data_IF_218419493469
#
_entry.id   IF_218419493469
#
_cell.length_a   1.000
_cell.length_b   1.000
_cell.length_c   1.000
_cell.angle_alpha   90.00
_cell.angle_beta   90.00
_cell.angle_gamma   90.00
#
_symmetry.space_group_name_H-M   'P 1'
#
loop_
_entity.id
_entity.type
_entity.pdbx_description
1 polymer ?
#
# COMPACT_ATOMS: atom_id res chain seq x y z
N UNK A 1 -17.35 13.68 25.21
CA UNK A 1 -17.81 13.59 23.47
C UNK A 1 -17.86 12.18 23.03
N UNK A 2 -18.28 11.39 22.38
CA UNK A 2 -18.01 10.13 21.95
C UNK A 2 -17.41 10.08 20.82
N UNK A 3 -16.41 9.79 21.15
CA UNK A 3 -15.50 9.45 19.53
C UNK A 3 -16.19 8.70 18.54
N UNK A 4 -17.31 9.57 17.65
CA UNK A 4 -18.11 8.75 16.75
C UNK A 4 -17.08 7.52 15.71
N UNK A 5 -17.71 6.36 16.15
CA UNK A 5 -16.73 5.42 15.40
C UNK A 5 -16.42 5.51 13.51
N UNK A 6 -15.73 5.52 13.21
CA UNK A 6 -15.20 5.29 12.16
C UNK A 6 -16.13 3.79 10.98
N UNK A 7 -16.76 4.45 10.07
CA UNK A 7 -16.92 3.01 9.49
C UNK A 7 -15.95 1.94 9.25
N UNK A 8 -15.99 1.01 9.00
CA UNK A 8 -14.80 -0.09 9.00
C UNK A 8 -14.71 -0.07 7.45
N UNK A 9 -13.39 -0.32 6.88
CA UNK A 9 -13.34 -0.79 5.25
C UNK A 9 -13.12 -2.13 5.38
N UNK A 10 -14.51 -2.74 4.83
CA UNK A 10 -15.09 -4.16 4.56
C UNK A 10 -14.95 -4.76 3.70
N UNK A 11 -14.37 -5.75 2.78
CA UNK A 11 -14.55 -5.94 1.68
C UNK A 11 -16.17 -6.19 1.58
N UNK A 12 -16.69 -5.17 0.08
CA UNK A 12 -18.10 -6.53 -0.30
C UNK A 12 -17.96 -7.40 -0.86
N UNK A 13 -18.79 -8.20 -1.11
CA UNK A 13 -19.42 -9.31 -1.75
C UNK A 13 -20.69 -9.18 -2.64
N UNK A 14 -20.40 -9.82 -3.62
CA UNK A 14 -21.47 -9.88 -4.73
C UNK A 14 -22.24 -11.39 -3.70
N UNK A 15 -23.53 -11.31 -4.37
CA UNK A 15 -24.56 -11.98 -4.26
C UNK A 15 -23.87 -13.51 -4.09
N UNK A 16 -23.50 -14.06 -5.32
CA UNK A 16 -22.96 -15.12 -5.33
C UNK A 16 -21.42 -15.49 -4.45
N UNK A 17 -20.61 -14.56 -4.02
CA UNK A 17 -19.86 -14.42 -3.04
C UNK A 17 -18.33 -14.27 -3.46
N UNK A 18 -18.49 -13.66 -4.52
CA UNK A 18 -17.02 -13.02 -5.36
C UNK A 18 -16.62 -11.60 -4.88
N UNK A 19 -15.58 -11.70 -4.35
CA UNK A 19 -15.12 -10.28 -3.84
C UNK A 19 -15.27 -9.20 -5.20
N UNK A 20 -15.55 -7.87 -4.66
CA UNK A 20 -16.32 -6.84 -5.69
C UNK A 20 -14.67 -5.67 -5.16
N UNK A 21 -14.55 -5.27 -6.43
CA UNK A 21 -13.54 -3.81 -6.56
C UNK A 21 -14.07 -2.92 -5.63
N UNK A 22 -14.39 -2.64 -4.61
CA UNK A 22 -14.52 -1.38 -3.63
C UNK A 22 -14.97 -1.82 -1.98
N UNK A 23 -14.95 -0.97 -0.98
CA UNK A 23 -15.07 -2.04 0.01
C UNK A 23 -16.10 -0.71 0.79
N UNK A 24 -16.26 -0.96 2.32
CA UNK A 24 -17.31 -0.28 3.40
C UNK A 24 -16.76 1.47 3.70
N UNK A 25 -17.06 2.16 4.01
CA UNK A 25 -16.82 3.28 4.76
C UNK A 25 -15.90 4.14 3.81
N UNK A 26 -15.65 4.22 2.42
CA UNK A 26 -14.89 4.96 1.60
C UNK A 26 -16.02 5.52 0.74
N UNK A 27 -15.88 6.78 0.72
CA UNK A 27 -16.81 7.48 -0.32
C UNK A 27 -16.01 7.13 -1.66
N UNK A 28 -17.68 6.94 -2.65
CA UNK A 28 -17.63 6.83 -3.79
C UNK A 28 -18.38 7.67 -4.52
N UNK A 29 -18.74 7.61 -5.89
CA UNK A 29 -19.22 8.12 -7.23
C UNK A 29 -19.99 6.87 -7.44
N UNK A 30 -21.51 7.02 -8.08
CA UNK A 30 -21.57 6.31 -8.47
C UNK A 30 -22.06 6.40 -9.97
N UNK A 31 -22.06 5.62 -10.53
CA UNK A 31 -21.92 6.51 -11.87
C UNK A 31 -22.86 5.38 -12.93
N UNK A 32 -23.69 5.73 -13.71
CA UNK A 32 -24.29 5.10 -14.94
C UNK A 32 -24.10 5.70 -16.51
N UNK A 33 -23.32 4.98 -17.34
CA UNK A 33 -23.37 5.76 -18.78
C UNK A 33 -22.51 7.12 -18.88
N UNK A 34 -21.40 7.21 -17.85
CA UNK A 34 -20.98 9.00 -18.00
C UNK A 34 -21.73 9.74 -16.85
N UNK A 35 -23.27 9.42 -16.72
CA UNK A 35 -23.89 10.22 -15.30
C UNK A 35 -23.75 10.03 -13.74
N UNK A 36 -23.85 10.23 -13.37
CA UNK A 36 -23.52 10.10 -11.37
C UNK A 36 -24.58 10.05 -10.88
N UNK A 37 -24.66 9.44 -10.23
CA UNK A 37 -26.04 9.70 -8.58
C UNK A 37 -25.62 10.73 -7.62
N UNK A 38 -26.36 11.75 -8.10
CA UNK A 38 -26.97 13.28 -7.30
C UNK A 38 -27.75 13.45 -6.30
N UNK A 39 -27.90 13.17 -5.18
CA UNK A 39 -28.86 13.70 -4.05
C UNK A 39 -29.35 14.97 -4.89
N UNK A 40 -29.21 16.13 -5.79
CA UNK A 40 -29.49 17.30 -5.89
C UNK A 40 -29.79 17.95 -4.38
N UNK A 41 -29.30 18.03 -3.33
CA UNK A 41 -29.56 18.97 -1.94
C UNK A 41 -30.70 18.47 -1.41
N UNK A 42 -31.45 17.33 -2.35
CA UNK A 42 -33.02 16.46 -2.02
C UNK A 42 -33.05 16.05 -0.01
N UNK A 43 -34.13 16.45 0.32
CA UNK A 43 -33.92 15.91 1.72
C UNK A 43 -34.61 14.14 1.57
N UNK A 44 -35.19 13.65 2.89
CA UNK A 44 -36.07 12.64 3.28
C UNK A 44 -37.34 12.70 1.67
N UNK A 45 -37.62 11.36 1.31
CA UNK A 45 -38.47 11.58 0.33
C UNK A 45 -38.58 12.07 -1.15
N UNK A 46 -37.10 12.62 -1.31
CA UNK A 46 -36.85 13.08 -2.82
C UNK A 46 -36.00 11.95 -3.35
N UNK A 47 -35.67 12.25 -4.62
CA UNK A 47 -35.39 11.32 -5.58
C UNK A 47 -34.53 11.72 -6.02
N UNK A 48 -33.47 11.17 -6.04
CA UNK A 48 -31.62 11.41 -6.35
C UNK A 48 -32.11 11.15 -7.95
N UNK A 49 -31.31 12.18 -8.70
CA UNK A 49 -31.45 12.13 -10.32
C UNK A 49 -29.66 11.97 -10.84
N UNK A 50 -30.31 11.78 -12.40
CA UNK A 50 -28.41 11.44 -12.58
C UNK A 50 -28.31 12.68 -13.19
N UNK A 51 -26.82 13.01 -12.77
CA UNK A 51 -26.15 14.21 -13.35
C UNK A 51 -24.77 13.70 -14.75
N UNK A 52 -25.35 14.60 -14.94
CA UNK A 52 -24.00 14.59 -16.35
C UNK A 52 -22.74 15.18 -15.84
N UNK A 53 -22.57 16.06 -15.17
CA UNK A 53 -21.62 16.57 -14.36
C UNK A 53 -20.27 16.22 -13.27
N UNK A 54 -19.12 15.90 -13.71
CA UNK A 54 -18.47 15.07 -12.59
C UNK A 54 -17.76 16.36 -11.50
N UNK A 55 -18.16 16.56 -10.40
CA UNK A 55 -18.12 17.64 -9.74
C UNK A 55 -17.29 17.31 -8.86
N UNK A 56 -15.66 17.92 -9.18
CA UNK A 56 -14.51 17.64 -8.88
C UNK A 56 -14.07 18.15 -6.98
N UNK A 57 -12.97 17.38 -6.49
CA UNK A 57 -13.39 17.66 -4.74
C UNK A 57 -13.06 19.12 -4.27
N UNK A 58 -13.13 20.25 -5.06
CA UNK A 58 -13.22 21.53 -4.61
C UNK A 58 -14.83 22.18 -4.94
N UNK A 59 -15.28 21.41 -5.94
CA UNK A 59 -16.78 22.19 -6.76
C UNK A 59 -17.52 22.33 -4.82
N UNK A 60 -18.61 22.79 -5.08
CA UNK A 60 -19.31 23.16 -3.71
C UNK A 60 -20.77 22.19 -3.73
N UNK A 61 -20.70 21.63 -5.11
CA UNK A 61 -21.77 20.13 -5.43
C UNK A 61 -21.18 18.87 -5.21
N UNK A 62 -19.57 18.92 -4.86
CA UNK A 62 -19.07 17.84 -4.77
C UNK A 62 -19.80 16.60 -3.99
N UNK A 63 -20.22 17.13 -2.57
CA UNK A 63 -20.68 15.42 -1.36
C UNK A 63 -21.91 15.14 -2.00
N UNK A 64 -22.52 16.19 -2.94
CA UNK A 64 -24.03 15.88 -3.55
C UNK A 64 -23.97 14.35 -4.17
N UNK A 65 -22.45 13.71 -4.71
CA UNK A 65 -22.35 13.17 -5.52
C UNK A 65 -21.77 11.94 -4.80
N UNK A 66 -21.08 12.10 -3.68
CA UNK A 66 -20.40 11.11 -3.43
C UNK A 66 -21.28 10.48 -2.18
N UNK A 67 -21.52 9.00 -2.34
CA UNK A 67 -21.85 7.86 -1.09
C UNK A 67 -21.02 7.17 -0.69
N UNK A 68 -21.62 6.38 0.52
CA UNK A 68 -20.78 5.54 1.40
C UNK A 68 -21.37 4.05 1.48
N UNK A 69 -20.80 3.00 1.48
CA UNK A 69 -21.54 1.90 1.56
C UNK A 69 -21.27 1.47 3.22
N UNK A 70 -22.19 0.84 3.85
CA UNK A 70 -22.35 0.57 4.83
C UNK A 70 -22.97 -1.28 4.80
N UNK A 71 -21.99 -1.86 6.00
CA UNK A 71 -22.39 -3.42 6.10
C UNK A 71 -23.98 -3.45 7.07
N UNK A 72 -24.71 -4.64 6.57
CA UNK A 72 -25.68 -4.70 7.23
C UNK A 72 -25.77 -5.96 7.95
N UNK A 73 -26.45 -6.05 8.96
CA UNK A 73 -26.39 -6.97 10.10
C UNK A 73 -26.72 -8.25 9.09
N UNK A 74 -27.18 -8.44 7.81
CA UNK A 74 -27.00 -9.40 7.19
C UNK A 74 -25.82 -9.65 6.00
N UNK A 75 -25.51 -11.23 5.81
CA UNK A 75 -24.20 -11.25 5.11
C UNK A 75 -24.56 -10.56 3.34
N UNK A 76 -23.91 -10.12 2.72
CA UNK A 76 -24.02 -9.88 1.38
C UNK A 76 -24.99 -8.54 1.22
N UNK A 77 -25.51 -7.61 2.09
CA UNK A 77 -26.49 -6.81 2.00
C UNK A 77 -25.95 -5.65 2.57
N UNK A 78 -26.14 -4.40 1.94
CA UNK A 78 -25.24 -3.38 2.34
C UNK A 78 -26.39 -2.04 2.36
N UNK A 79 -25.98 -1.12 3.56
CA UNK A 79 -27.07 0.23 3.03
C UNK A 79 -26.17 0.98 2.67
N UNK A 80 -26.85 1.95 1.77
CA UNK A 80 -26.01 3.09 0.87
C UNK A 80 -25.99 4.59 1.34
N UNK A 81 -25.40 5.14 1.76
CA UNK A 81 -25.34 6.21 2.44
C UNK A 81 -24.88 7.26 1.54
N UNK A 82 -25.81 8.16 1.54
CA UNK A 82 -25.51 10.22 0.83
C UNK A 82 -24.80 10.54 1.67
N UNK A 83 -23.44 11.31 1.43
CA UNK A 83 -22.68 11.90 2.36
C UNK A 83 -23.12 13.72 2.34
N UNK A 84 -23.31 13.94 0.89
CA UNK A 84 -24.36 15.77 1.29
C UNK A 84 -25.74 15.91 2.41
N UNK A 85 -26.29 14.61 2.32
CA UNK A 85 -27.18 14.97 3.18
C UNK A 85 -27.72 13.99 3.99
N UNK A 86 -26.51 13.06 4.74
CA UNK A 86 -27.08 12.09 5.35
C UNK A 86 -28.58 11.09 5.36
N UNK A 87 -28.35 11.21 4.05
CA UNK A 87 -29.66 9.90 4.09
C UNK A 87 -29.73 8.84 3.04
N UNK A 88 -30.76 7.82 3.35
CA UNK A 88 -30.23 6.56 2.48
C UNK A 88 -31.20 6.41 1.16
N UNK A 89 -30.28 5.73 0.44
CA UNK A 89 -31.09 5.04 -0.71
C UNK A 89 -32.30 4.30 -0.29
N UNK A 90 -33.42 4.34 -0.99
CA UNK A 90 -34.77 3.73 -0.17
C UNK A 90 -35.35 3.19 -0.98
N UNK A 91 -36.20 2.24 -1.52
CA UNK A 91 -37.05 1.83 -2.75
C UNK A 91 -38.58 2.08 -2.27
N UNK A 92 -38.79 2.91 -1.12
CA UNK A 92 -40.08 3.53 -0.19
C UNK A 92 -41.21 2.44 -0.90
N UNK A 93 -40.96 1.11 -0.77
CA UNK A 93 -41.77 0.08 -1.51
C UNK A 93 -42.10 0.04 -2.47
N UNK A 94 -41.79 0.68 -3.36
CA UNK A 94 -41.86 0.90 -4.91
C UNK A 94 -41.45 -0.32 -5.97
N UNK A 95 -42.38 -0.52 -6.59
CA UNK A 95 -41.61 -1.85 -7.79
C UNK A 95 -41.13 -1.60 -9.30
N UNK A 96 -41.76 -2.07 -10.55
CA UNK A 96 -40.86 -2.08 -11.45
C UNK A 96 -41.39 -0.71 -11.66
N UNK A 97 -40.16 -0.07 -12.43
CA UNK A 97 -40.99 1.97 -13.08
C UNK A 97 -41.09 2.88 -12.45
N UNK A 98 -41.05 2.33 -10.83
CA UNK A 98 -41.29 3.49 -9.79
C UNK A 98 -39.75 3.97 -9.85
N UNK A 99 -39.20 4.98 -8.98
CA UNK A 99 -38.47 5.94 -9.09
C UNK A 99 -37.93 5.29 -7.41
N UNK A 100 -36.56 5.89 -7.45
CA UNK A 100 -35.87 5.45 -6.29
C UNK A 100 -35.86 6.72 -5.32
N UNK A 101 -35.34 6.49 -3.97
CA UNK A 101 -36.01 7.84 -3.22
C UNK A 101 -34.76 7.49 -1.88
N UNK A 102 -35.05 8.66 -1.26
CA UNK A 102 -34.04 8.61 -0.37
C UNK A 102 -34.59 8.66 1.26
N UNK A 103 -33.46 8.61 2.39
CA UNK A 103 -35.38 8.46 3.10
C UNK A 103 -33.80 8.76 4.37
N UNK A 104 -33.94 9.96 5.05
CA UNK A 104 -33.42 10.35 6.49
C UNK A 104 -33.16 9.67 7.77
N UNK A 105 -33.92 8.51 7.79
CA UNK A 105 -34.43 7.39 8.65
C UNK A 105 -33.23 5.89 8.38
N UNK A 106 -32.38 5.86 8.87
CA UNK A 106 -31.58 4.48 9.68
C UNK A 106 -32.34 3.36 10.30
N UNK A 107 -33.55 2.50 8.92
CA UNK A 107 -33.88 2.00 9.30
C UNK A 107 -33.19 0.15 10.80
N UNK A 108 -33.71 0.38 11.82
CA UNK A 108 -32.89 -1.26 12.35
C UNK A 108 -33.60 -2.24 11.98
N UNK A 109 -32.90 -3.16 11.85
CA UNK A 109 -33.01 -4.54 11.11
C UNK A 109 -34.56 -5.06 11.59
N UNK A 110 -35.33 -5.18 12.76
CA UNK A 110 -36.45 -5.07 13.20
C UNK A 110 -37.75 -4.61 12.73
N UNK A 111 -37.38 -3.08 11.68
CA UNK A 111 -38.37 -2.43 11.49
C UNK A 111 -38.99 -3.12 9.99
N UNK A 112 -40.26 -3.32 9.35
CA UNK A 112 -40.29 -3.71 8.40
C UNK A 112 -39.97 -2.81 7.14
N UNK A 113 -39.81 -1.77 7.06
CA UNK A 113 -39.26 -1.03 5.67
C UNK A 113 -37.75 -1.20 5.89
N UNK A 114 -36.80 -2.04 6.68
CA UNK A 114 -35.41 -2.20 7.43
C UNK A 114 -34.50 -2.53 5.64
N UNK A 115 -35.25 -3.82 4.76
CA UNK A 115 -35.79 -4.38 3.55
C UNK A 115 -34.95 -3.27 2.43
N UNK A 116 -36.30 -2.05 2.55
CA UNK A 116 -35.99 -0.95 1.49
C UNK A 116 -34.79 -0.37 1.39
N UNK A 117 -34.08 -0.27 2.16
CA UNK A 117 -32.49 0.30 2.09
C UNK A 117 -31.37 -0.83 2.18
N UNK A 118 -31.91 -2.51 2.19
CA UNK A 118 -31.02 -2.89 1.72
C UNK A 118 -30.74 -3.47 0.25
N UNK A 119 -29.37 -3.61 -0.08
CA UNK A 119 -28.96 -3.51 -1.43
C UNK A 119 -27.76 -4.67 -1.01
N UNK A 120 -27.78 -5.37 -2.43
CA UNK A 120 -26.79 -6.42 -2.92
C UNK A 120 -26.80 -6.50 -4.35
N UNK A 121 -25.47 -6.72 -4.75
CA UNK A 121 -24.59 -6.24 -5.90
C UNK A 121 -24.45 -8.31 -6.66
N UNK A 122 -24.78 -7.87 -7.98
CA UNK A 122 -24.57 -8.60 -8.92
C UNK A 122 -23.44 -8.36 -9.65
N UNK A 123 -22.05 -9.17 -10.21
CA UNK A 123 -21.12 -9.43 -10.42
C UNK A 123 -21.19 -9.30 -11.87
N UNK A 124 -20.93 -8.28 -12.76
CA UNK A 124 -20.77 -8.36 -14.12
C UNK A 124 -19.87 -9.02 -15.03
N UNK A 125 -18.87 -9.42 -13.93
CA UNK A 125 -17.31 -9.67 -14.63
C UNK A 125 -17.76 -10.89 -14.85
N UNK A 126 -18.33 -11.42 -16.40
CA UNK A 126 -18.19 -12.89 -16.63
C UNK A 126 -17.52 -12.60 -17.70
N UNK A 127 -16.97 -13.73 -18.25
CA UNK A 127 -15.77 -14.48 -18.98
C UNK A 127 -15.26 -13.59 -20.30
N UNK A 128 -16.47 -12.81 -20.93
CA UNK A 128 -16.53 -12.11 -22.11
C UNK A 128 -16.03 -10.49 -22.49
N UNK A 129 -16.02 -10.28 -20.85
CA UNK A 129 -15.50 -8.42 -20.74
C UNK A 129 -14.69 -8.42 -20.49
N UNK A 130 -13.67 -8.38 -20.79
CA UNK A 130 -12.23 -8.06 -19.65
C UNK A 130 -12.01 -6.57 -19.62
N UNK A 131 -13.12 -5.88 -18.94
CA UNK A 131 -12.92 -4.64 -18.53
C UNK A 131 -12.23 -4.48 -17.04
N UNK A 132 -11.05 -3.86 -16.97
CA UNK A 132 -10.29 -3.84 -15.69
C UNK A 132 -11.03 -2.68 -14.87
N UNK A 133 -12.68 -2.68 -15.11
CA UNK A 133 -12.81 -1.94 -14.04
C UNK A 133 -14.44 -2.21 -13.17
N UNK A 134 -14.57 -2.87 -12.25
CA UNK A 134 -16.15 -3.96 -11.83
C UNK A 134 -17.16 -2.84 -12.39
N UNK A 135 -17.87 -4.00 -13.56
CA UNK A 135 -19.52 -3.30 -13.70
C UNK A 135 -20.51 -4.29 -12.71
N UNK A 136 -21.25 -3.47 -12.42
CA UNK A 136 -22.28 -4.18 -11.16
C UNK A 136 -23.56 -3.71 -11.39
N UNK A 137 -24.37 -4.68 -11.52
CA UNK A 137 -25.89 -4.74 -11.14
C UNK A 137 -26.72 -4.35 -9.73
N UNK A 138 -27.12 -2.98 -9.22
CA UNK A 138 -27.49 -3.16 -8.00
C UNK A 138 -28.81 -3.49 -7.78
N UNK A 139 -29.25 -4.02 -6.89
CA UNK A 139 -30.46 -5.09 -6.50
C UNK A 139 -30.62 -4.85 -5.32
N UNK A 140 -32.33 -4.04 -5.24
CA UNK A 140 -32.92 -3.71 -4.26
C UNK A 140 -33.47 -5.15 -3.05
N UNK A 141 -33.35 -5.58 -1.97
CA UNK A 141 -34.02 -6.55 -0.99
C UNK A 141 -35.60 -7.23 -0.74
N UNK A 142 -35.81 -5.56 -0.91
CA UNK A 142 -37.75 -5.77 -0.50
C UNK A 142 -38.15 -5.41 -1.81
N UNK A 143 -38.09 -5.05 -2.74
CA UNK A 143 -39.02 -4.91 -4.28
C UNK A 143 -38.33 -6.29 -5.06
N UNK A 144 -37.35 -6.94 -4.84
CA UNK A 144 -37.00 -7.29 -5.54
C UNK A 144 -36.46 -7.23 -7.29
N UNK A 145 -36.05 -5.71 -7.50
CA UNK A 145 -35.60 -5.37 -8.53
C UNK A 145 -34.43 -4.59 -8.31
N UNK A 146 -33.95 -3.86 -9.53
CA UNK A 146 -32.64 -3.78 -10.24
C UNK A 146 -32.52 -2.32 -10.01
N UNK A 147 -31.68 -1.64 -10.18
CA UNK A 147 -31.82 0.16 -10.43
C UNK A 147 -31.87 0.13 -11.93
N UNK A 148 -32.10 1.03 -12.42
CA UNK A 148 -31.98 1.14 -13.88
C UNK A 148 -32.50 2.55 -14.46
N UNK A 149 -31.41 3.03 -15.20
CA UNK A 149 -31.86 4.34 -16.17
C UNK A 149 -33.06 4.39 -16.97
N UNK A 150 -33.30 3.02 -17.43
CA UNK A 150 -34.57 2.67 -18.62
C UNK A 150 -34.51 3.74 -19.85
N UNK A 151 -32.82 4.26 -19.66
CA UNK A 151 -32.70 4.89 -20.96
C UNK A 151 -32.24 6.33 -20.78
N UNK A 152 -33.69 6.84 -20.03
CA UNK A 152 -33.76 7.80 -19.08
C UNK A 152 -31.94 8.82 -18.79
N UNK A 153 -32.49 10.31 -18.66
CA UNK A 153 -30.96 10.60 -18.38
C UNK A 153 -31.51 11.70 -17.09
N UNK A 154 -32.44 11.74 -16.32
CA UNK A 154 -33.07 12.26 -15.06
C UNK A 154 -33.01 11.53 -14.12
N UNK A 155 -33.83 10.71 -14.40
CA UNK A 155 -34.18 9.53 -12.88
C UNK A 155 -33.46 8.70 -12.78
N UNK A 156 -33.72 7.57 -11.37
CA UNK A 156 -33.51 6.18 -11.33
C UNK A 156 -34.30 5.56 -10.86
N UNK A 157 -35.02 4.75 -11.71
CA UNK A 157 -36.47 3.36 -11.72
C UNK A 157 -35.79 2.25 -11.31
N UNK A 158 -36.43 1.48 -10.65
CA UNK A 158 -36.60 -0.09 -10.47
C UNK A 158 -36.86 -0.45 -11.97
N UNK A 159 -36.34 -1.92 -12.14
CA UNK A 159 -36.44 -3.02 -13.27
C UNK A 159 -36.19 -4.07 -12.73
N UNK A 160 -37.80 -4.70 -12.62
CA UNK A 160 -37.72 -6.18 -12.11
C UNK A 160 -37.17 -7.37 -13.01
N UNK A 161 -36.77 -7.02 -14.16
CA UNK A 161 -36.47 -7.45 -15.07
C UNK A 161 -34.40 -7.80 -14.92
N UNK A 162 -33.80 -8.56 -14.51
CA UNK A 162 -32.82 -8.93 -14.60
C UNK A 162 -31.66 -8.96 -16.22
N UNK A 163 -31.65 -7.60 -16.45
CA UNK A 163 -30.95 -7.74 -17.92
C UNK A 163 -29.51 -8.45 -18.00
N UNK A 164 -29.41 -9.46 -18.98
CA UNK A 164 -28.37 -10.18 -18.91
C UNK A 164 -27.20 -9.38 -20.06
N UNK A 165 -26.12 -9.91 -19.70
CA UNK A 165 -25.00 -8.99 -20.58
C UNK A 165 -25.36 -8.69 -22.06
N UNK A 166 -26.35 -9.53 -22.76
CA UNK A 166 -26.23 -9.62 -24.24
C UNK A 166 -27.59 -8.65 -24.21
N UNK A 167 -28.48 -8.38 -23.53
CA UNK A 167 -29.67 -7.47 -23.60
C UNK A 167 -29.08 -5.71 -24.08
N UNK A 168 -29.80 -5.53 -25.24
CA UNK A 168 -29.76 -4.51 -25.28
C UNK A 168 -29.47 -3.09 -24.51
N UNK A 169 -31.02 -3.37 -23.40
CA UNK A 169 -30.69 -2.41 -22.09
C UNK A 169 -30.41 -2.83 -20.83
N UNK A 170 -29.37 -4.07 -21.11
CA UNK A 170 -28.19 -4.41 -20.40
C UNK A 170 -27.17 -2.99 -19.31
N UNK A 171 -26.97 -2.19 -20.12
CA UNK A 171 -26.22 -1.01 -19.92
C UNK A 171 -27.12 -0.07 -19.08
N UNK A 172 -28.41 -0.06 -19.07
CA UNK A 172 -29.08 0.88 -18.15
C UNK A 172 -29.01 0.32 -16.81
N UNK A 173 -28.56 -1.09 -16.22
CA UNK A 173 -28.66 -1.42 -15.21
C UNK A 173 -27.10 -1.61 -14.68
N UNK A 174 -25.98 -0.90 -15.74
CA UNK A 174 -24.68 -1.49 -15.40
C UNK A 174 -24.30 0.17 -14.57
N UNK A 175 -23.70 -0.10 -13.25
CA UNK A 175 -23.36 1.01 -12.60
C UNK A 175 -21.44 0.59 -12.00
N UNK A 176 -20.96 1.45 -11.92
CA UNK A 176 -19.82 1.59 -11.64
C UNK A 176 -19.23 2.60 -10.23
N UNK A 177 -18.37 1.83 -9.45
CA UNK A 177 -18.20 2.87 -8.49
C UNK A 177 -16.87 3.69 -8.83
N UNK A 178 -16.88 4.58 -8.48
CA UNK A 178 -15.00 5.45 -9.05
C UNK A 178 -14.74 5.85 -7.54
N UNK A 179 -13.75 5.97 -6.97
CA UNK A 179 -13.27 6.22 -5.74
C UNK A 179 -12.92 7.63 -6.33
N UNK A 180 -13.37 8.67 -5.38
CA UNK A 180 -12.66 9.99 -5.35
C UNK A 180 -11.89 10.36 -4.31
N UNK A 181 -11.36 9.57 -3.35
CA UNK A 181 -10.49 9.94 -2.38
C UNK A 181 -9.06 9.84 -2.54
N UNK A 182 -7.76 10.91 -2.76
CA UNK A 182 -6.47 10.03 -3.17
C UNK A 182 -6.38 8.81 -1.55
N UNK A 183 -4.98 7.99 -2.27
CA UNK A 183 -5.00 7.52 -1.03
C UNK A 183 -3.34 7.18 -1.04
N UNK A 184 -2.44 7.52 0.65
CA UNK A 184 -1.02 7.28 0.18
C UNK A 184 -0.89 5.78 0.39
N UNK A 185 -0.07 4.87 0.12
CA UNK A 185 0.68 3.33 0.46
C UNK A 185 1.77 3.66 0.85
N UNK A 186 2.13 3.06 2.23
CA UNK A 186 3.67 2.56 2.83
C UNK A 186 3.72 1.85 2.84
N UNK A 187 5.20 1.53 2.62
CA UNK A 187 5.40 0.04 2.89
C UNK A 187 7.13 0.18 3.76
N UNK A 188 6.76 -0.92 4.50
CA UNK A 188 8.30 -0.99 5.48
C UNK A 188 8.70 -2.70 5.04
N UNK A 189 9.95 -2.73 4.54
CA UNK A 189 10.35 -4.36 3.95
C UNK A 189 11.32 -4.52 5.29
N UNK A 190 11.37 -5.45 5.57
CA UNK A 190 12.13 -6.13 6.82
C UNK A 190 11.99 -7.55 6.41
N UNK A 191 13.38 -8.40 7.00
CA UNK A 191 12.93 -9.79 7.48
C UNK A 191 13.85 -10.04 5.98
N UNK A 192 14.73 -10.03 5.68
CA UNK A 192 15.62 -10.63 5.00
C UNK A 192 16.24 -11.77 5.22
N UNK A 193 15.61 -12.71 3.92
CA UNK A 193 16.36 -14.14 3.64
C UNK A 193 17.08 -14.63 3.01
N UNK A 194 18.30 -14.46 3.22
CA UNK A 194 19.27 -14.01 1.53
C UNK A 194 19.17 -15.69 1.23
N UNK A 195 19.71 -16.23 0.04
CA UNK A 195 19.88 -17.41 -0.66
C UNK A 195 21.88 -17.70 0.04
N UNK A 196 22.02 -19.17 0.62
CA UNK A 196 23.78 -19.76 0.50
C UNK A 196 24.41 -18.91 -0.38
N UNK A 197 23.92 -19.67 -1.68
CA UNK A 197 24.60 -19.35 -2.81
C UNK A 197 25.40 -17.90 -3.17
N UNK A 198 26.08 -17.41 -2.68
CA UNK A 198 26.69 -16.16 -2.92
C UNK A 198 27.96 -16.61 -3.86
N UNK A 199 28.07 -15.52 -5.19
CA UNK A 199 28.65 -14.74 -5.73
C UNK A 199 29.53 -13.72 -5.15
N UNK A 200 30.71 -13.77 -4.57
CA UNK A 200 31.43 -13.05 -3.66
C UNK A 200 33.40 -13.11 -4.34
N UNK A 201 33.17 -11.93 -3.96
CA UNK A 201 34.93 -11.59 -4.08
C UNK A 201 35.28 -10.82 -2.96
N UNK A 202 36.42 -11.51 -2.35
CA UNK A 202 36.82 -11.43 -0.94
C UNK A 202 38.55 -10.71 -1.66
N UNK A 203 38.54 -9.34 -1.23
CA UNK A 203 40.13 -8.59 -1.63
C UNK A 203 40.21 -7.76 -0.42
N UNK A 204 41.85 -8.00 -0.22
CA UNK A 204 42.04 -7.17 0.80
C UNK A 204 43.03 -6.01 0.14
N UNK A 205 43.05 -4.86 0.79
CA UNK A 205 43.52 -3.70 0.33
C UNK A 205 44.28 -3.13 1.26
N UNK A 206 45.61 -2.82 1.00
CA UNK A 206 46.89 -1.97 2.01
C UNK A 206 45.96 -0.51 2.03
N UNK A 207 45.89 -0.52 2.90
CA UNK A 207 45.11 1.30 3.13
C UNK A 207 46.24 2.18 3.55
N UNK A 208 47.56 2.10 4.54
CA UNK A 208 48.61 2.40 4.69
C UNK A 208 49.70 1.72 5.10
N UNK A 209 50.88 2.20 4.85
CA UNK A 209 52.12 1.29 5.17
C UNK A 209 53.37 2.59 5.65
N UNK A 210 53.36 2.17 6.90
CA UNK A 210 54.58 2.73 7.72
C UNK A 210 55.32 2.29 8.24
N UNK A 211 56.77 2.88 8.62
CA UNK A 211 57.75 1.95 8.92
C UNK A 211 58.39 2.87 10.04
N UNK A 212 58.77 1.85 11.24
CA UNK A 212 59.30 2.46 12.76
C UNK A 212 60.63 2.38 13.10
N UNK A 213 61.43 3.12 13.18
CA UNK A 213 62.82 3.06 13.49
C UNK A 213 63.41 3.54 14.60
N UNK A 214 63.90 2.15 15.58
CA UNK A 214 64.20 2.40 16.61
C UNK A 214 65.69 1.27 16.61
N UNK A 215 66.41 1.90 15.50
CA UNK A 215 67.50 1.66 15.56
C UNK A 215 68.92 1.72 16.01
N UNK A 216 68.81 3.09 16.64
CA UNK A 216 69.97 4.53 17.11
C UNK A 216 69.82 4.14 18.70
N UNK A 217 68.43 3.49 19.42
CA UNK A 217 67.93 3.73 20.52
C UNK A 217 68.33 2.36 21.42
N UNK A 218 69.04 2.47 22.86
CA UNK A 218 68.99 1.04 23.05
C UNK A 218 67.66 0.80 24.38
N UNK A 219 66.55 2.13 24.32
CA UNK A 219 65.44 2.00 25.05
C UNK A 219 64.05 1.37 24.19
N UNK A 220 63.48 0.88 24.23
CA UNK A 220 62.16 0.77 23.73
C UNK A 220 61.22 2.16 23.19
N UNK A 221 60.64 2.04 22.14
CA UNK A 221 60.41 2.71 21.38
C UNK A 221 58.17 2.64 21.29
N UNK A 222 57.44 3.50 22.03
CA UNK A 222 56.36 3.43 22.17
C UNK A 222 55.50 4.50 21.57
N UNK A 223 55.03 3.81 20.32
CA UNK A 223 53.52 5.10 19.82
C UNK A 223 52.79 4.82 19.03
N UNK A 224 51.95 5.81 19.80
CA UNK A 224 50.52 5.28 19.01
C UNK A 224 50.02 6.23 17.78
N UNK A 225 49.57 5.06 16.97
CA UNK A 225 48.64 5.55 15.54
C UNK A 225 47.36 5.32 15.67
N UNK A 226 46.64 6.57 15.20
CA UNK A 226 45.58 7.06 14.72
C UNK A 226 45.01 6.90 13.30
N UNK A 227 44.77 5.98 13.09
CA UNK A 227 43.82 5.97 11.39
C UNK A 227 42.47 5.97 11.29
N UNK A 228 42.42 7.30 10.54
CA UNK A 228 40.68 7.64 10.26
C UNK A 228 40.56 7.28 8.86
N UNK A 229 39.66 6.44 8.64
CA UNK A 229 39.67 6.32 7.09
C UNK A 229 38.20 5.93 6.56
N UNK A 230 37.79 7.08 5.44
CA UNK A 230 36.45 6.97 4.90
C UNK A 230 36.22 5.73 4.10
N UNK A 231 35.08 4.79 4.26
CA UNK A 231 35.32 3.67 3.22
C UNK A 231 33.66 4.13 2.49
N UNK A 232 33.46 3.64 1.32
CA UNK A 232 31.98 3.52 0.73
C UNK A 232 32.00 2.47 0.79
N UNK A 233 30.73 1.79 1.21
CA UNK A 233 29.85 0.95 0.75
C UNK A 233 28.68 0.80 -0.08
N UNK A 234 28.57 0.39 -0.94
CA UNK A 234 27.07 0.17 -2.29
C UNK A 234 26.22 -0.74 -1.92
N UNK A 235 25.00 -0.54 -1.57
CA UNK A 235 24.16 -1.71 -1.56
C UNK A 235 23.04 -1.67 -2.63
N UNK A 236 22.95 -2.59 -3.28
CA UNK A 236 21.74 -2.36 -4.14
C UNK A 236 20.35 -3.73 -4.02
N UNK A 237 19.23 -3.27 -4.39
CA UNK A 237 18.16 -3.97 -4.05
C UNK A 237 17.04 -4.03 -5.44
N UNK A 238 17.22 -4.90 -5.85
CA UNK A 238 16.37 -5.59 -6.97
C UNK A 238 15.22 -6.53 -6.70
N UNK A 239 13.88 -6.30 -7.01
CA UNK A 239 12.38 -6.26 -6.12
C UNK A 239 12.40 -7.31 -8.02
N UNK A 240 11.78 -8.62 -7.39
CA UNK A 240 10.98 -8.91 -8.48
C UNK A 240 9.68 -8.51 -8.57
N UNK A 241 8.61 -8.44 -7.83
CA UNK A 241 7.99 -7.73 -7.45
C UNK A 241 8.00 -5.60 -7.98
N UNK A 242 6.35 -5.62 -8.46
CA UNK A 242 6.47 -3.67 -8.54
C UNK A 242 5.59 -3.43 -7.72
N UNK A 243 5.63 -2.14 -7.08
CA UNK A 243 4.64 -1.90 -6.49
C UNK A 243 5.02 -0.24 -6.28
N UNK A 244 3.76 0.46 -7.43
CA UNK A 244 3.83 1.78 -7.91
C UNK A 244 3.27 2.81 -6.79
N UNK A 245 3.31 3.93 -6.91
CA UNK A 245 2.21 4.86 -6.03
C UNK A 245 2.68 5.08 -4.58
N UNK A 246 3.46 4.82 -3.76
CA UNK A 246 4.55 4.64 -2.38
C UNK A 246 4.78 6.00 -1.92
N UNK A 247 4.04 6.28 -0.89
CA UNK A 247 4.36 7.52 0.15
C UNK A 247 5.77 7.64 0.42
N UNK A 248 5.84 6.44 1.18
CA UNK A 248 7.30 6.17 1.83
C UNK A 248 7.58 4.46 1.84
N UNK A 249 8.69 4.80 1.55
CA UNK A 249 9.35 3.25 1.33
C UNK A 249 10.34 3.00 2.47
N UNK A 250 10.57 2.12 3.34
CA UNK A 250 11.24 1.60 4.25
C UNK A 250 11.68 0.72 4.52
N UNK A 251 12.99 0.42 4.14
CA UNK A 251 14.06 -0.86 3.88
C UNK A 251 14.42 -1.33 5.56
N UNK A 252 14.52 -1.91 5.81
CA UNK A 252 15.39 -2.81 7.20
C UNK A 252 15.90 -3.92 7.07
N UNK A 253 17.06 -3.81 6.60
CA UNK A 253 18.34 -5.07 6.09
C UNK A 253 18.97 -5.38 6.76
N UNK A 254 19.81 -6.59 7.68
CA UNK A 254 21.04 -6.99 7.86
C UNK A 254 22.02 -6.86 6.84
N UNK A 255 23.16 -6.57 7.13
CA UNK A 255 24.32 -6.69 5.94
C UNK A 255 24.71 -7.99 5.87
N UNK A 256 25.28 -8.95 4.72
CA UNK A 256 24.95 -10.06 4.59
C UNK A 256 26.53 -10.40 5.35
N UNK A 257 26.68 -11.17 6.15
CA UNK A 257 28.35 -11.37 6.72
C UNK A 257 28.73 -10.74 7.61
N UNK A 258 28.22 -9.64 8.06
CA UNK A 258 28.64 -8.84 9.30
C UNK A 258 27.44 -8.39 10.20
N UNK A 259 26.60 -9.35 10.09
CA UNK A 259 25.27 -9.00 11.29
C UNK A 259 24.75 -7.65 11.58
N UNK A 260 25.01 -6.62 10.88
CA UNK A 260 24.80 -5.41 11.19
C UNK A 260 23.65 -5.20 10.47
N UNK A 261 22.82 -4.54 11.59
CA UNK A 261 21.13 -3.91 11.22
C UNK A 261 21.20 -2.50 10.35
N UNK A 262 20.71 -1.86 9.29
CA UNK A 262 21.17 -0.87 8.39
C UNK A 262 19.27 -0.25 8.12
N UNK A 263 18.97 0.60 8.38
CA UNK A 263 17.83 1.29 7.85
C UNK A 263 17.98 2.17 6.96
N UNK A 264 17.16 2.16 6.12
CA UNK A 264 17.31 2.94 4.96
C UNK A 264 16.02 3.21 4.30
N UNK A 265 15.64 4.91 4.12
CA UNK A 265 14.47 5.40 3.88
C UNK A 265 14.44 5.63 2.41
N UNK A 266 13.82 5.17 1.49
CA UNK A 266 13.73 6.00 0.42
C UNK A 266 11.99 6.49 -0.09
N UNK A 267 12.76 7.72 -0.77
CA UNK A 267 10.90 7.96 -1.36
C UNK A 267 10.96 7.62 -2.63
N UNK A 268 9.51 6.99 -2.91
CA UNK A 268 9.27 6.42 -4.03
C UNK A 268 9.22 5.34 -4.12
N UNK A 269 8.19 4.60 -5.22
CA UNK A 269 7.89 3.39 -5.61
C UNK A 269 9.33 2.68 -5.77
N UNK A 270 8.88 0.95 -5.83
CA UNK A 270 9.88 -0.01 -6.25
C UNK A 270 9.36 -0.44 -7.68
N UNK A 271 10.17 -0.51 -8.44
CA UNK A 271 9.41 -0.84 -9.92
C UNK A 271 10.25 -2.54 -9.88
N UNK A 272 9.53 -3.52 -10.75
CA UNK A 272 9.98 -4.86 -11.41
C UNK A 272 11.44 -4.97 -11.51
N UNK A 273 12.03 -5.28 -11.10
CA UNK A 273 13.85 -5.40 -11.45
C UNK A 273 14.61 -3.96 -11.57
N UNK A 274 13.98 -3.11 -11.50
CA UNK A 274 14.61 -2.24 -11.41
C UNK A 274 15.62 -1.93 -9.95
N UNK A 275 17.13 -1.57 -10.00
CA UNK A 275 17.88 -1.84 -8.97
C UNK A 275 17.97 -0.35 -8.41
N UNK A 276 17.11 -0.52 -6.83
CA UNK A 276 17.71 0.74 -6.03
C UNK A 276 18.92 0.36 -4.96
N UNK A 277 19.68 1.78 -5.59
CA UNK A 277 21.20 1.51 -5.30
C UNK A 277 21.58 2.90 -4.17
N UNK A 278 21.87 2.60 -3.15
CA UNK A 278 22.19 3.35 -1.87
C UNK A 278 24.04 3.26 -2.03
N UNK A 279 24.59 4.53 -1.69
CA UNK A 279 25.95 5.00 -0.63
C UNK A 279 25.68 4.92 0.80
N UNK A 280 26.48 4.45 1.20
CA UNK A 280 26.80 4.86 2.55
C UNK A 280 28.46 4.54 3.15
N UNK A 281 28.32 6.16 3.83
CA UNK A 281 30.12 6.14 4.03
C UNK A 281 30.05 5.74 5.59
N UNK A 282 31.35 5.33 5.65
CA UNK A 282 31.74 4.40 6.90
C UNK A 282 33.00 4.94 7.50
N UNK A 283 33.13 5.91 8.18
CA UNK A 283 34.24 6.20 8.96
C UNK A 283 35.21 4.48 9.60
N UNK A 284 36.59 4.57 9.36
CA UNK A 284 36.81 3.53 10.51
C UNK A 284 37.94 4.05 11.16
N UNK A 285 38.40 4.27 12.59
CA UNK A 285 39.26 4.48 13.40
C UNK A 285 39.92 3.50 13.67
N UNK A 286 40.71 3.18 13.16
CA UNK A 286 42.15 1.97 14.30
C UNK A 286 43.11 3.13 14.63
N UNK A 287 42.82 2.91 16.08
CA UNK A 287 44.06 3.25 17.33
C UNK A 287 44.67 2.41 17.78
N UNK A 288 46.11 1.88 17.32
CA UNK A 288 46.57 1.06 18.16
C UNK A 288 48.07 1.72 18.73
N UNK A 289 48.82 1.32 19.91
CA UNK A 289 49.97 1.33 20.62
C UNK A 289 50.82 0.77 20.06
N UNK A 290 51.69 0.73 19.64
CA UNK A 290 53.21 -0.15 19.09
C UNK A 290 54.23 0.30 19.53
N UNK A 291 55.09 -0.94 19.88
CA UNK A 291 55.96 -1.36 21.20
C UNK A 291 57.17 -1.78 19.99
N UNK A 292 58.12 -1.09 20.13
CA UNK A 292 59.44 -1.14 18.60
C UNK A 292 60.31 -1.68 20.09
N UNK A 293 61.04 -2.81 19.61
CA UNK A 293 62.38 -3.17 21.03
C UNK A 293 63.53 -2.18 20.55
N UNK A 294 64.18 -2.07 21.60
CA UNK A 294 66.00 -1.26 20.82
C UNK A 294 66.47 -1.95 19.73
N UNK A 295 66.97 -1.18 19.08
CA UNK A 295 67.94 -1.82 17.73
C UNK A 295 67.17 -2.49 16.78
N UNK A 296 65.86 -2.47 16.53
CA UNK A 296 65.23 -3.35 15.54
C UNK A 296 64.45 -1.90 15.07
N UNK A 297 63.74 -2.54 14.02
CA UNK A 297 62.50 -2.15 12.87
C UNK A 297 61.32 -2.67 12.24
N UNK A 298 60.08 -1.73 12.64
CA UNK A 298 58.98 -2.63 12.45
C UNK A 298 58.09 -1.88 11.45
N UNK A 299 57.62 -2.94 10.17
CA UNK A 299 56.83 -2.76 9.07
C UNK A 299 55.22 -2.58 9.63
N UNK A 300 54.53 -1.06 9.37
CA UNK A 300 53.47 -2.20 9.85
C UNK A 300 52.72 -1.25 8.52
N UNK A 301 51.78 -2.25 8.76
CA UNK A 301 50.43 -2.32 6.91
C UNK A 301 49.44 -2.33 7.51
N UNK A 302 48.50 -1.57 7.50
CA UNK A 302 47.04 -1.55 7.41
C UNK A 302 46.32 -1.80 6.71
N UNK A 303 45.31 -2.70 6.73
CA UNK A 303 44.63 -3.58 5.80
C UNK A 303 43.28 -3.81 5.79
N UNK A 304 42.42 -3.55 4.72
CA UNK A 304 40.80 -3.26 4.68
C UNK A 304 40.82 -4.35 3.82
N UNK A 305 39.57 -5.00 4.72
CA UNK A 305 39.03 -6.68 4.13
C UNK A 305 37.96 -6.40 3.11
N UNK A 306 37.90 -6.43 2.09
CA UNK A 306 36.40 -6.04 0.95
C UNK A 306 35.72 -7.23 0.86
N UNK A 307 34.12 -7.32 0.85
CA UNK A 307 33.75 -7.70 0.14
C UNK A 307 33.31 -6.89 -1.10
N UNK A 308 33.24 -8.07 -2.67
CA UNK A 308 32.95 -7.14 -3.91
C UNK A 308 32.21 -7.89 -4.47
N UNK A 309 31.35 -7.18 -5.33
CA UNK A 309 30.55 -7.75 -6.32
C UNK A 309 29.52 -9.29 -5.48
N UNK A 310 29.27 -8.82 -4.30
CA UNK A 310 28.25 -9.66 -3.50
C UNK A 310 27.05 -9.98 -4.25
N UNK A 311 26.36 -11.28 -4.82
CA UNK A 311 25.04 -10.78 -5.06
C UNK A 311 24.33 -12.50 -4.69
N UNK A 312 23.16 -12.26 -4.37
CA UNK A 312 22.64 -13.05 -3.19
C UNK A 312 21.26 -12.73 -3.83
N UNK A 313 20.42 -13.88 -4.00
CA UNK A 313 19.21 -13.70 -3.79
C UNK A 313 18.20 -13.49 -2.44
N UNK A 314 17.24 -12.79 -2.53
CA UNK A 314 16.62 -12.95 -1.00
C UNK A 314 15.10 -13.07 -1.14
N UNK A 315 14.35 -13.34 0.05
CA UNK A 315 13.62 -12.91 0.28
C UNK A 315 12.89 -12.67 1.72
N UNK A 316 12.02 -11.69 1.48
CA UNK A 316 11.57 -10.78 2.59
C UNK A 316 10.10 -10.33 2.90
N UNK A 317 10.13 -9.97 3.80
CA UNK A 317 8.39 -9.28 4.02
C UNK A 317 8.40 -8.15 3.75
N UNK A 318 7.01 -7.48 3.22
CA UNK A 318 6.62 -6.52 2.91
C UNK A 318 5.79 -6.07 4.00
N UNK A 319 5.35 -5.20 5.30
CA UNK A 319 4.27 -4.58 5.40
C UNK A 319 3.81 -3.37 4.79
N UNK A 320 2.46 -3.22 4.41
CA UNK A 320 1.87 -2.31 3.79
C UNK A 320 0.94 -1.92 4.30
N UNK A 321 0.70 -0.45 4.60
CA UNK A 321 -0.18 0.33 5.29
C UNK A 321 -0.40 1.25 4.22
N UNK A 322 -1.72 2.15 4.76
CA UNK A 322 -2.34 2.96 3.62
C UNK A 322 -3.15 3.97 4.65
N UNK A 323 -2.99 5.46 4.35
CA UNK A 323 -4.01 6.35 4.74
C UNK A 323 -5.06 6.71 3.45
N UNK A 324 -5.75 6.97 3.70
CA UNK A 324 -7.27 7.70 2.86
C UNK A 324 -7.56 8.63 3.77
N UNK A 325 -8.92 8.72 2.83
CA UNK A 325 -10.64 9.72 3.80
C UNK A 325 -11.43 8.19 4.13
N UNK A 326 -11.78 8.49 5.39
CA UNK A 326 -12.56 7.66 6.43
C UNK A 326 -14.33 8.45 6.10
N UNK A 327 -15.03 7.60 6.55
CA UNK A 327 -16.00 8.16 6.62
C UNK A 327 -16.75 7.92 8.11
N UNK A 328 -17.07 8.82 9.14
CA UNK A 328 -17.85 8.49 10.30
C UNK A 328 -19.18 8.02 10.65
N UNK A 329 -20.00 7.35 11.49
CA UNK A 329 -21.47 7.55 11.47
C UNK A 329 -21.93 8.57 11.63
N UNK A 330 -20.90 10.16 12.59
CA UNK A 330 -21.57 11.15 12.58
C UNK A 330 -21.76 11.41 11.26
N UNK A 331 -21.74 11.21 10.30
CA UNK A 331 -21.32 11.76 8.81
C UNK A 331 -20.50 12.90 8.34
N UNK A 332 -19.40 13.04 9.15
CA UNK A 332 -18.10 13.44 9.21
C UNK A 332 -17.29 12.65 8.13
N UNK A 333 -16.33 13.30 7.20
CA UNK A 333 -15.42 12.57 7.04
C UNK A 333 -14.15 12.70 7.84
N UNK A 334 -13.09 12.09 7.69
CA UNK A 334 -11.94 12.25 8.07
C UNK A 334 -10.73 12.02 7.33
N UNK A 335 -9.82 13.21 6.75
CA UNK A 335 -8.75 13.17 6.11
C UNK A 335 -7.60 12.59 6.01
N UNK A 336 -7.13 11.58 5.59
CA UNK A 336 -5.73 11.18 5.50
C UNK A 336 -5.68 10.37 6.57
N UNK A 337 -6.33 8.98 6.85
CA UNK A 337 -6.05 8.71 8.21
C UNK A 337 -5.93 7.34 7.53
N UNK A 338 -5.33 6.03 8.97
CA UNK A 338 -5.03 5.14 8.58
C UNK A 338 -6.45 4.04 7.75
N UNK A 339 -6.60 3.48 7.12
CA UNK A 339 -7.48 2.56 6.47
C UNK A 339 -7.17 0.96 7.23
N UNK A 340 -8.53 0.63 7.00
CA UNK A 340 -8.25 -0.63 7.47
C UNK A 340 -7.64 -1.93 6.17
N UNK A 341 -7.33 -3.02 6.78
CA UNK A 341 -6.36 -4.27 5.94
C UNK A 341 -6.88 -3.85 3.93
N UNK A 342 -8.61 -4.34 4.37
CA UNK A 342 -8.85 -4.82 3.32
C UNK A 342 -8.90 -3.63 2.58
N UNK A 343 -9.18 -2.05 2.98
CA UNK A 343 -8.61 -0.83 1.94
C UNK A 343 -7.60 -1.06 1.17
N UNK A 344 -6.59 -1.20 2.46
CA UNK A 344 -5.29 -1.73 2.05
C UNK A 344 -4.74 -2.69 0.79
N UNK A 345 -5.71 -3.73 0.93
CA UNK A 345 -5.91 -4.67 -0.42
C UNK A 345 -6.73 -4.44 -1.56
N UNK A 346 -7.57 -3.55 -1.39
CA UNK A 346 -8.15 -2.95 -2.87
C UNK A 346 -7.61 -2.26 -3.23
N UNK A 347 -6.24 -1.39 -2.98
CA UNK A 347 -5.38 -0.19 -3.04
C UNK A 347 -4.18 -0.98 -3.77
N UNK A 348 -3.88 -2.31 -3.25
CA UNK A 348 -2.75 -2.95 -3.56
C UNK A 348 -3.35 -3.29 -4.74
N UNK A 349 -4.60 -4.06 -4.78
CA UNK A 349 -4.86 -4.50 -6.28
C UNK A 349 -5.29 -3.49 -7.45
N UNK A 350 -5.24 -2.71 -7.05
CA UNK A 350 -5.44 -1.56 -8.31
C UNK A 350 -3.86 -0.73 -8.52
N UNK A 351 -3.07 -1.04 -7.82
CA UNK A 351 -1.42 -0.57 -8.13
C UNK A 351 -0.75 -1.80 -8.97
N UNK A 352 -2.08 -2.93 -8.89
CA UNK A 352 -1.44 -4.74 -10.00
C UNK A 352 -0.15 -5.41 -9.02
N UNK A 353 0.05 -4.79 -7.49
CA UNK A 353 1.44 -5.96 -7.09
C UNK A 353 1.05 -7.21 -6.94
N UNK A 354 2.28 -7.75 -7.51
CA UNK A 354 2.21 -9.01 -7.29
C UNK A 354 2.39 -9.83 -6.51
N UNK A 355 3.20 -9.35 -5.30
CA UNK A 355 3.50 -10.01 -4.31
C UNK A 355 2.45 -10.84 -3.98
N UNK A 356 3.06 -11.67 -3.25
CA UNK A 356 2.44 -13.03 -2.39
C UNK A 356 1.84 -12.60 -0.98
N UNK A 357 0.56 -12.01 -0.78
CA UNK A 357 -0.39 -12.06 0.60
C UNK A 357 -0.04 -13.21 1.35
N UNK A 358 0.65 -12.81 2.27
CA UNK A 358 0.63 -13.95 3.74
C UNK A 358 -0.56 -13.70 4.51
N UNK A 359 -0.80 -12.39 5.43
CA UNK A 359 -1.69 -12.00 6.28
C UNK A 359 -2.39 -10.27 5.95
N UNK A 360 -3.68 -10.25 6.47
CA UNK A 360 -4.30 -9.03 6.31
C UNK A 360 -4.68 -8.82 7.79
N UNK A 361 -4.03 -7.69 8.82
CA UNK A 361 -4.65 -7.55 9.95
C UNK A 361 -4.60 -5.99 10.14
N UNK A 362 -6.16 -5.45 10.49
CA UNK A 362 -6.05 -4.31 11.49
C UNK A 362 -5.93 -3.49 10.34
N UNK A 363 -4.59 -2.81 9.87
CA UNK A 363 -4.56 -1.44 9.46
C UNK A 363 -3.46 -1.82 8.58
N UNK A 364 -3.04 -2.95 8.14
CA UNK A 364 -2.10 -3.81 7.33
C UNK A 364 -2.13 -5.06 7.09
N UNK A 365 -1.41 -5.17 5.77
CA UNK A 365 -1.41 -6.00 4.83
C UNK A 365 0.16 -6.76 4.85
N UNK A 366 0.66 -7.82 5.05
CA UNK A 366 1.71 -8.66 4.85
C UNK A 366 2.15 -9.33 3.98
N UNK A 367 3.17 -8.80 2.63
CA UNK A 367 3.40 -9.60 1.72
C UNK A 367 4.69 -10.37 1.65
N UNK A 368 4.80 -11.11 0.68
CA UNK A 368 6.28 -11.62 0.61
C UNK A 368 6.56 -11.18 -0.62
N UNK A 369 7.99 -10.83 -0.47
CA UNK A 369 8.64 -9.95 -1.77
C UNK A 369 9.83 -10.84 -2.23
N UNK A 370 10.47 -10.99 -3.23
CA UNK A 370 11.51 -11.72 -3.96
C UNK A 370 12.42 -10.49 -4.30
N UNK A 371 13.64 -10.66 -4.37
CA UNK A 371 14.51 -10.38 -5.53
C UNK A 371 16.28 -10.52 -5.16
N UNK A 372 17.39 -9.33 -5.71
CA UNK A 372 18.55 -9.61 -5.75
C UNK A 372 18.89 -8.32 -4.84
N UNK A 373 19.98 -8.68 -4.00
CA UNK A 373 20.96 -8.09 -3.38
C UNK A 373 21.68 -7.96 -3.90
N UNK A 374 22.51 -7.04 -4.35
CA UNK A 374 24.05 -6.58 -4.81
C UNK A 374 24.68 -5.41 -4.00
N UNK A 375 25.60 -6.32 -3.30
CA UNK A 375 26.88 -5.11 -2.07
C UNK A 375 28.08 -5.05 -2.60
N UNK A 376 28.86 -4.33 -2.18
CA UNK A 376 30.26 -3.87 -2.14
C UNK A 376 30.59 -2.97 -0.92
N UNK A 377 31.12 -3.49 0.24
CA UNK A 377 31.18 -3.09 0.86
C UNK A 377 32.79 -3.50 2.19
N UNK A 378 33.16 -2.81 2.97
CA UNK A 378 34.67 -3.50 4.00
C UNK A 378 33.56 -4.14 5.30
N UNK A 379 34.34 -5.05 5.54
CA UNK A 379 34.08 -6.30 6.39
C UNK A 379 34.82 -5.62 7.78
N UNK A 380 35.89 -5.64 7.48
CA UNK A 380 37.14 -5.48 8.37
C UNK A 380 37.88 -5.00 8.67
N UNK A 381 39.29 -4.03 9.22
CA UNK A 381 40.32 -3.67 9.16
C UNK A 381 40.80 -4.13 9.97
N UNK A 382 42.27 -4.15 9.95
CA UNK A 382 43.41 -5.10 10.81
C UNK A 382 45.02 -4.61 10.43
N UNK A 383 45.51 -4.17 11.26
CA UNK A 383 47.00 -4.14 11.20
C UNK A 383 47.87 -5.42 11.18
N UNK A 384 48.92 -5.54 10.37
CA UNK A 384 50.08 -6.57 10.68
C UNK A 384 51.01 -5.46 11.29
N UNK A 385 51.83 -6.31 11.87
CA UNK A 385 53.28 -5.80 11.95
C UNK A 385 54.45 -6.73 12.43
N UNK A 386 55.74 -6.42 10.73
CA UNK A 386 56.41 -7.08 10.58
C UNK A 386 58.02 -6.56 10.82
N UNK A 387 58.82 -7.38 11.97
CA UNK A 387 60.49 -6.89 11.81
C UNK A 387 60.86 -6.95 10.65
N UNK A 388 61.38 -6.22 10.09
CA UNK A 388 62.41 -5.73 9.52
C UNK A 388 63.81 -6.15 9.37
N UNK A 389 64.54 -7.53 9.34
CA UNK A 389 65.64 -8.16 9.48
C UNK A 389 66.22 -7.08 8.36
N UNK A 390 67.66 -6.70 9.08
CA UNK A 390 68.71 -5.58 9.00
C UNK A 390 69.53 -6.68 8.44
#
# INVERSE_FOLDING_TARGET
MVDAEKIPNKSVFSIDGEELDFVTGIPYKISNKKNYIDNWDGDHGSQPCLSSENHPPDHPKYLRQLWVFKESSHSRKYKILSIGNRNYLDSWGGRNEAKLYMNSTNYPSQNPCYLRQLWSFHSTNNWLFHSKESQIQIHNENNNCFLDTWGKSSYIYFCSNFNSPFSENFSNQVWKFIRTSDYELNAAISNFNFSSDTKCVQITKNIRKDTLDNLASSAKLTTTFNLQEEFTNTYKFRFNESLDFISETKLIFVIPFMDIEKELNFKYSFEANKPITTITKETCTINKTVEVPPKSRVEITDFADFRKSVEMTFKATVEVTATGDRYKNDGSIIKNTKVDADAVNLFLKENNFQGKIISSEGNSVIAEVHGTFSGSYVTKTHRKLEDVNI
#
